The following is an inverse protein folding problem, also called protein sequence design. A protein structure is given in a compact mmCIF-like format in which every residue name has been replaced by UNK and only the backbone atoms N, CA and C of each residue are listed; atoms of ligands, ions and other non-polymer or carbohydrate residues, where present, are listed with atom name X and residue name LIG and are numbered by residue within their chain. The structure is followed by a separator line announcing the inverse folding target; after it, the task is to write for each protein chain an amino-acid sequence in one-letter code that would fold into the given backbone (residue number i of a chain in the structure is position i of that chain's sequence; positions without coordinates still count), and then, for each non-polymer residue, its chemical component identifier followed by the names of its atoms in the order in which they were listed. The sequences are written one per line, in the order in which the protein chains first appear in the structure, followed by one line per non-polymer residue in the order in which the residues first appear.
data_IF_132020554386
#
_entry.id   IF_132020554386
#
_cell.length_a   1.000
_cell.length_b   1.000
_cell.length_c   1.000
_cell.angle_alpha   90.00
_cell.angle_beta   90.00
_cell.angle_gamma   90.00
#
_symmetry.space_group_name_H-M   'P 1'
#
loop_
_entity.id
_entity.type
_entity.pdbx_description
1 polymer ?
#
# COMPACT_ATOMS: atom_id res chain seq x y z
N UNK A 1 69.66 -1.95 25.21
CA UNK A 1 69.60 -1.64 23.46
C UNK A 1 68.42 -2.06 23.03
N UNK A 2 67.40 -0.58 23.52
CA UNK A 2 66.25 0.12 22.87
C UNK A 2 66.26 -0.16 21.86
N UNK A 3 64.90 -0.60 21.10
CA UNK A 3 64.78 -0.79 19.32
C UNK A 3 62.98 -0.23 19.91
N UNK A 4 63.15 1.13 18.81
CA UNK A 4 61.90 1.97 18.91
C UNK A 4 61.43 1.12 17.55
N UNK A 5 60.19 0.84 18.15
CA UNK A 5 59.06 0.85 17.06
C UNK A 5 58.12 -0.24 18.06
N UNK A 6 56.79 0.90 18.51
CA UNK A 6 56.16 0.75 19.20
C UNK A 6 55.14 -0.21 18.18
N UNK A 7 55.02 -0.90 18.09
CA UNK A 7 54.21 -2.17 17.44
C UNK A 7 53.67 -3.10 18.06
N UNK A 8 52.07 -2.68 18.49
CA UNK A 8 51.40 -3.60 19.52
C UNK A 8 51.11 -4.68 18.69
N UNK A 9 51.30 -5.72 18.84
CA UNK A 9 50.78 -6.85 18.30
C UNK A 9 49.37 -6.55 18.74
N UNK A 10 48.26 -6.29 18.56
CA UNK A 10 46.91 -6.90 18.35
C UNK A 10 46.89 -8.30 17.88
N UNK A 11 47.36 -9.40 18.87
CA UNK A 11 46.34 -10.61 18.64
C UNK A 11 45.19 -10.47 18.51
N UNK A 12 45.14 -10.63 17.41
CA UNK A 12 43.19 -10.72 16.99
C UNK A 12 42.66 -11.22 17.31
N UNK A 13 41.74 -10.79 18.68
CA UNK A 13 40.51 -11.76 19.44
C UNK A 13 39.80 -12.21 18.44
N UNK A 14 40.33 -13.00 18.25
CA UNK A 14 39.07 -14.36 18.25
C UNK A 14 37.82 -13.76 18.23
N UNK A 15 37.09 -13.47 17.95
CA UNK A 15 35.47 -12.91 18.16
C UNK A 15 34.68 -14.17 19.17
N UNK A 16 34.65 -14.21 19.91
CA UNK A 16 34.15 -15.68 20.91
C UNK A 16 33.14 -16.54 19.73
N UNK A 17 33.83 -17.83 19.91
CA UNK A 17 32.56 -18.43 19.48
C UNK A 17 31.24 -18.66 19.90
N UNK A 18 30.27 -18.32 19.25
CA UNK A 18 29.15 -18.31 18.96
C UNK A 18 27.92 -19.23 20.19
N UNK A 19 28.47 -18.68 21.83
CA UNK A 19 27.68 -19.33 22.45
C UNK A 19 26.07 -19.83 22.82
N UNK A 20 25.22 -18.63 22.43
CA UNK A 20 23.78 -18.98 21.85
C UNK A 20 23.27 -19.83 20.92
N UNK A 21 24.06 -19.94 19.94
CA UNK A 21 23.44 -20.42 18.88
C UNK A 21 23.53 -22.24 18.28
N UNK A 22 23.60 -22.69 19.74
CA UNK A 22 23.43 -24.14 20.01
C UNK A 22 23.09 -24.86 18.74
N UNK A 23 23.13 -26.05 18.08
CA UNK A 23 22.46 -27.21 17.98
C UNK A 23 21.03 -27.17 18.70
N UNK A 24 20.92 -26.94 19.74
CA UNK A 24 19.90 -27.26 20.33
C UNK A 24 19.01 -26.21 20.59
N UNK A 25 19.27 -24.73 20.64
CA UNK A 25 18.56 -23.68 20.38
C UNK A 25 18.03 -23.68 19.29
N UNK A 26 18.76 -23.62 18.06
CA UNK A 26 18.55 -23.93 16.41
C UNK A 26 17.03 -24.74 16.80
N UNK A 27 17.17 -26.21 17.09
CA UNK A 27 16.20 -26.64 17.57
C UNK A 27 15.16 -26.66 17.71
N UNK A 28 14.93 -25.68 18.94
CA UNK A 28 13.72 -25.48 19.89
C UNK A 28 13.06 -24.36 18.94
N UNK A 29 14.01 -23.16 18.70
CA UNK A 29 13.18 -22.45 17.53
C UNK A 29 12.65 -22.85 16.23
N UNK A 30 12.84 -23.95 15.84
CA UNK A 30 12.43 -24.57 14.80
C UNK A 30 10.95 -25.70 15.24
N UNK A 31 10.93 -26.61 15.96
CA UNK A 31 9.70 -26.84 16.55
C UNK A 31 8.87 -26.03 17.24
N UNK A 32 9.48 -24.78 17.60
CA UNK A 32 8.18 -23.81 18.25
C UNK A 32 7.63 -23.50 16.85
N UNK A 33 8.42 -23.17 15.37
CA UNK A 33 7.86 -22.83 14.61
C UNK A 33 6.94 -23.57 14.08
N UNK A 34 7.17 -24.76 13.67
CA UNK A 34 5.82 -26.24 13.42
C UNK A 34 4.84 -26.38 14.05
N UNK A 35 4.80 -25.46 15.31
CA UNK A 35 3.83 -25.80 16.04
C UNK A 35 3.19 -24.22 15.92
N UNK A 36 3.70 -23.06 16.13
CA UNK A 36 2.84 -22.34 15.56
C UNK A 36 3.80 -21.61 14.19
N UNK A 37 2.58 -21.54 13.28
CA UNK A 37 2.79 -20.64 12.21
C UNK A 37 2.89 -18.94 12.42
N UNK A 38 2.36 -18.13 13.07
CA UNK A 38 2.28 -16.95 13.78
C UNK A 38 2.56 -16.54 14.78
N UNK A 39 4.26 -16.43 14.85
CA UNK A 39 4.71 -15.61 15.63
C UNK A 39 5.89 -14.90 15.57
N UNK A 40 5.93 -13.97 16.69
CA UNK A 40 7.46 -12.56 16.10
C UNK A 40 8.13 -13.39 16.84
N UNK A 41 9.90 -12.71 16.56
CA UNK A 41 10.86 -13.16 16.95
C UNK A 41 11.13 -12.65 18.65
N UNK A 42 10.29 -11.67 18.93
CA UNK A 42 10.23 -11.05 20.30
C UNK A 42 9.38 -12.06 20.89
N UNK A 43 7.86 -12.50 21.03
CA UNK A 43 7.22 -13.38 21.21
C UNK A 43 8.12 -14.95 21.54
N UNK A 44 8.76 -15.28 20.39
CA UNK A 44 9.91 -16.53 20.36
C UNK A 44 11.14 -16.66 21.59
N UNK A 45 11.78 -15.15 21.87
CA UNK A 45 12.87 -15.02 22.31
C UNK A 45 11.83 -15.35 24.10
N UNK A 46 10.89 -14.38 24.17
CA UNK A 46 10.09 -14.52 25.63
C UNK A 46 9.86 -16.07 25.99
N UNK A 47 9.67 -16.82 25.29
CA UNK A 47 8.71 -18.39 25.20
C UNK A 47 10.01 -19.40 25.53
N UNK A 48 11.49 -19.17 25.03
CA UNK A 48 12.21 -19.46 24.59
C UNK A 48 13.54 -19.52 25.68
N UNK A 49 13.41 -18.13 26.34
CA UNK A 49 14.41 -17.42 26.91
C UNK A 49 15.61 -17.28 26.28
N UNK A 50 15.32 -17.25 25.28
CA UNK A 50 16.49 -16.48 23.87
C UNK A 50 16.46 -15.65 23.86
N UNK A 51 17.48 -14.47 23.62
CA UNK A 51 17.53 -12.75 23.09
C UNK A 51 17.30 -12.36 21.95
N UNK A 52 16.32 -11.96 21.53
CA UNK A 52 15.86 -11.59 20.53
C UNK A 52 16.74 -11.69 19.11
N UNK A 53 17.47 -11.05 19.46
CA UNK A 53 19.12 -10.91 18.90
C UNK A 53 19.50 -12.11 17.82
N UNK A 54 19.70 -13.57 18.69
CA UNK A 54 19.63 -14.46 18.67
C UNK A 54 18.63 -15.20 17.72
N UNK A 55 17.48 -15.04 18.48
CA UNK A 55 16.28 -15.61 17.71
C UNK A 55 16.10 -15.06 16.42
N UNK A 56 16.38 -13.94 15.72
CA UNK A 56 16.59 -13.31 14.45
C UNK A 56 17.35 -13.71 13.69
N UNK A 57 18.52 -14.15 14.62
CA UNK A 57 19.92 -14.94 13.92
C UNK A 57 19.69 -16.20 13.11
N UNK A 58 19.28 -16.56 14.27
CA UNK A 58 18.65 -18.04 14.15
C UNK A 58 17.78 -18.25 12.60
N UNK A 59 16.78 -17.31 12.65
CA UNK A 59 15.22 -17.55 12.08
C UNK A 59 16.40 -17.30 10.48
N UNK A 60 17.14 -16.31 10.34
CA UNK A 60 17.81 -15.57 9.22
C UNK A 60 19.17 -16.40 8.77
N UNK A 61 19.73 -16.96 9.38
CA UNK A 61 21.13 -17.36 9.21
C UNK A 61 21.12 -18.74 8.67
N UNK A 62 20.34 -19.21 10.05
CA UNK A 62 20.37 -20.77 10.31
C UNK A 62 19.57 -21.91 10.02
N UNK A 63 18.03 -21.00 9.19
CA UNK A 63 16.64 -21.58 9.36
C UNK A 63 16.65 -20.73 7.41
N UNK A 64 17.38 -20.01 7.41
CA UNK A 64 17.31 -19.07 6.10
C UNK A 64 15.63 -18.62 5.81
N UNK A 65 14.92 -18.14 6.78
CA UNK A 65 13.27 -17.60 7.07
C UNK A 65 13.88 -15.78 6.93
N UNK A 66 12.81 -15.51 5.87
CA UNK A 66 12.72 -14.10 5.63
C UNK A 66 11.18 -14.11 6.19
N UNK A 67 11.29 -12.87 6.86
CA UNK A 67 10.10 -12.09 7.81
C UNK A 67 9.22 -11.56 6.42
N UNK A 68 8.04 -12.31 6.34
CA UNK A 68 6.78 -11.53 5.62
C UNK A 68 5.73 -10.98 6.33
N UNK A 69 5.36 -9.56 6.15
CA UNK A 69 4.24 -8.92 6.94
C UNK A 69 2.77 -9.91 6.31
N UNK A 70 1.80 -10.06 7.08
CA UNK A 70 0.45 -10.34 6.83
C UNK A 70 0.07 -9.07 5.54
N UNK A 71 -0.10 -9.92 4.49
CA UNK A 71 -1.14 -9.14 3.35
C UNK A 71 -2.52 -9.11 3.44
N UNK A 72 -3.36 -7.93 4.01
CA UNK A 72 -4.69 -8.16 4.70
C UNK A 72 -5.24 -7.79 2.66
N UNK A 73 -6.16 -9.13 2.40
CA UNK A 73 -6.36 -8.92 1.48
C UNK A 73 -7.92 -8.86 1.25
N UNK A 74 -9.23 -8.28 0.50
CA UNK A 74 -10.67 -8.22 0.53
C UNK A 74 -10.74 -10.05 0.67
N UNK A 75 -11.71 -10.42 1.56
CA UNK A 75 -12.35 -11.69 1.61
C UNK A 75 -13.27 -12.25 0.62
N UNK A 76 -12.79 -12.50 -0.44
CA UNK A 76 -13.44 -13.19 -1.64
C UNK A 76 -14.44 -14.00 -1.80
N UNK A 77 -16.02 -14.35 -1.60
CA UNK A 77 -16.26 -15.13 -1.97
C UNK A 77 -16.21 -16.31 -3.04
N UNK A 78 -16.83 -16.68 -3.24
CA UNK A 78 -16.25 -18.06 -4.53
C UNK A 78 -17.24 -18.13 -5.39
N UNK A 79 -18.29 -17.06 -5.93
CA UNK A 79 -18.86 -16.62 -6.78
C UNK A 79 -18.36 -15.66 -7.07
N UNK A 80 -17.75 -14.85 -6.29
CA UNK A 80 -16.70 -13.45 -6.38
C UNK A 80 -15.47 -14.28 -7.85
N UNK A 81 -14.77 -15.37 -6.86
CA UNK A 81 -13.67 -15.96 -7.52
C UNK A 81 -14.18 -16.43 -8.97
N UNK A 82 -15.76 -16.63 -9.53
CA UNK A 82 -16.02 -17.25 -10.50
C UNK A 82 -16.02 -16.48 -11.51
N UNK A 83 -17.02 -15.01 -10.92
CA UNK A 83 -17.31 -13.95 -11.90
C UNK A 83 -15.56 -13.48 -12.48
N UNK A 84 -14.63 -13.54 -11.23
CA UNK A 84 -13.29 -12.68 -11.51
C UNK A 84 -12.17 -13.57 -12.79
N UNK A 85 -12.57 -14.80 -12.48
CA UNK A 85 -12.10 -16.24 -13.53
C UNK A 85 -12.95 -16.07 -15.20
N UNK A 86 -14.26 -16.22 -15.14
CA UNK A 86 -15.25 -15.53 -16.39
C UNK A 86 -14.71 -14.38 -16.78
N UNK A 87 -14.81 -13.20 -16.15
CA UNK A 87 -13.71 -12.06 -16.81
C UNK A 87 -12.57 -12.13 -17.60
N UNK A 88 -11.59 -12.66 -16.26
CA UNK A 88 -10.02 -12.58 -17.05
C UNK A 88 -10.06 -13.81 -18.70
N UNK A 89 -10.52 -15.06 -18.46
CA UNK A 89 -11.28 -15.89 -19.52
C UNK A 89 -11.62 -14.62 -20.93
N UNK A 90 -12.70 -14.00 -20.25
CA UNK A 90 -13.61 -13.53 -21.91
C UNK A 90 -12.91 -12.13 -22.27
N UNK A 91 -11.56 -11.76 -21.76
CA UNK A 91 -10.93 -10.84 -22.05
C UNK A 91 -9.47 -11.47 -22.64
N UNK A 92 -9.14 -12.58 -22.16
CA UNK A 92 -8.30 -13.32 -22.91
C UNK A 92 -8.80 -14.36 -24.36
N UNK A 93 -9.95 -13.93 -24.34
CA UNK A 93 -10.69 -14.77 -25.33
C UNK A 93 -11.18 -13.99 -26.70
N UNK A 94 -11.77 -12.73 -26.32
CA UNK A 94 -12.11 -11.53 -27.20
C UNK A 94 -11.61 -10.28 -26.75
N UNK A 95 -10.13 -10.01 -26.72
CA UNK A 95 -9.30 -8.84 -26.97
C UNK A 95 -7.64 -9.33 -27.55
N UNK A 96 -7.66 -8.92 -28.36
CA UNK A 96 -5.88 -9.45 -28.97
C UNK A 96 -5.02 -8.28 -28.01
N UNK A 97 -4.24 -8.18 -28.30
CA UNK A 97 -3.16 -7.05 -27.24
C UNK A 97 -3.49 -6.04 -27.87
N UNK A 98 -3.23 -5.75 -29.19
CA UNK A 98 -3.62 -4.35 -29.55
C UNK A 98 -4.92 -3.45 -29.19
N UNK A 99 -5.86 -4.11 -29.12
CA UNK A 99 -6.68 -4.14 -28.67
C UNK A 99 -7.07 -3.99 -26.91
N UNK A 100 -6.39 -4.23 -26.08
CA UNK A 100 -6.27 -3.74 -24.93
C UNK A 100 -5.77 -2.57 -24.54
N UNK A 101 -4.77 -2.34 -25.93
CA UNK A 101 -4.28 -1.17 -25.39
C UNK A 101 -5.25 0.53 -25.47
N UNK A 102 -5.91 -0.04 -26.23
CA UNK A 102 -7.57 0.86 -26.49
C UNK A 102 -8.50 0.49 -25.68
N UNK A 103 -8.11 0.34 -24.29
CA UNK A 103 -9.16 -0.19 -23.12
C UNK A 103 -8.92 1.39 -22.44
N UNK A 104 -9.83 2.15 -22.75
CA UNK A 104 -10.02 2.89 -21.46
C UNK A 104 -10.58 2.72 -20.50
N UNK A 105 -10.28 3.37 -19.07
CA UNK A 105 -10.07 2.62 -17.87
C UNK A 105 -10.67 4.06 -17.41
N UNK A 106 -11.95 4.67 -16.45
CA UNK A 106 -12.37 5.41 -15.50
C UNK A 106 -12.46 5.19 -14.89
N UNK A 107 -11.92 6.21 -13.48
CA UNK A 107 -12.23 6.38 -11.87
C UNK A 107 -12.44 6.99 -11.37
N UNK A 108 -12.89 6.63 -9.96
CA UNK A 108 -12.64 8.19 -8.76
C UNK A 108 -11.98 8.18 -7.72
N UNK A 109 -11.69 9.40 -7.48
CA UNK A 109 -10.55 9.08 -6.10
C UNK A 109 -10.64 9.90 -5.27
N UNK A 110 -10.96 10.33 -4.17
CA UNK A 110 -10.61 11.26 -3.29
C UNK A 110 -9.49 11.48 -2.58
N UNK A 111 -8.79 13.24 -2.93
CA UNK A 111 -7.58 13.55 -2.62
C UNK A 111 -8.42 14.19 -1.05
N UNK A 112 -7.92 14.32 0.56
CA UNK A 112 -7.73 14.99 1.48
C UNK A 112 -6.88 15.78 1.59
N UNK A 113 -7.45 17.12 2.08
CA UNK A 113 -6.42 18.50 2.52
C UNK A 113 -5.22 17.82 3.87
N UNK A 114 -5.10 16.92 4.47
CA UNK A 114 -4.52 16.65 5.68
C UNK A 114 -3.16 15.66 4.43
N UNK A 115 -3.80 15.20 3.40
CA UNK A 115 -2.50 14.35 2.72
C UNK A 115 -2.10 13.05 2.80
N UNK A 116 -1.63 12.60 1.66
CA UNK A 116 -1.04 10.91 2.13
C UNK A 116 0.01 10.78 3.07
N UNK A 117 -0.53 10.15 4.05
CA UNK A 117 0.84 9.81 5.18
C UNK A 117 1.25 8.13 4.90
N UNK A 118 2.61 8.00 4.63
CA UNK A 118 3.35 6.92 4.44
C UNK A 118 3.80 6.60 5.73
N UNK A 119 3.00 6.00 6.76
CA UNK A 119 3.81 5.72 8.10
C UNK A 119 5.01 4.72 8.11
N UNK A 120 5.14 3.90 7.18
CA UNK A 120 6.22 3.00 7.01
C UNK A 120 7.62 3.94 6.40
N UNK A 121 7.45 4.58 6.01
CA UNK A 121 8.49 5.46 5.32
C UNK A 121 8.47 7.25 5.93
N UNK A 122 7.90 7.42 6.21
CA UNK A 122 8.31 9.20 6.78
C UNK A 122 8.24 8.55 8.49
N UNK A 123 9.35 8.78 8.74
CA UNK A 123 10.49 8.49 9.73
C UNK A 123 10.83 10.04 10.34
N UNK A 124 10.94 9.94 11.47
CA UNK A 124 11.47 10.96 12.20
C UNK A 124 13.03 10.28 13.17
N UNK A 125 13.80 10.69 13.06
CA UNK A 125 15.07 10.33 14.09
C UNK A 125 14.95 10.85 15.15
N UNK A 126 14.80 10.48 16.54
CA UNK A 126 14.81 11.04 17.59
C UNK A 126 15.61 10.32 18.88
N UNK A 127 16.16 11.27 20.07
CA UNK A 127 16.74 10.60 21.03
C UNK A 127 15.46 9.78 21.79
N UNK A 128 14.12 10.71 22.15
CA UNK A 128 13.25 10.09 22.88
C UNK A 128 11.94 10.64 22.03
N UNK A 129 10.99 10.16 22.90
CA UNK A 129 9.33 10.65 22.12
C UNK A 129 9.31 12.49 22.58
N UNK A 130 9.95 12.91 23.36
CA UNK A 130 9.62 14.49 23.42
C UNK A 130 10.23 15.15 21.80
N UNK A 131 11.43 15.25 22.14
CA UNK A 131 12.77 15.23 20.68
C UNK A 131 11.77 14.73 19.64
N UNK A 132 11.08 13.72 19.53
CA UNK A 132 10.49 12.99 18.35
C UNK A 132 8.78 14.25 17.62
N UNK A 133 8.42 14.53 18.74
CA UNK A 133 7.14 15.40 18.57
C UNK A 133 7.63 17.07 18.05
N UNK A 134 8.94 17.53 18.98
CA UNK A 134 9.07 18.75 18.01
C UNK A 134 9.76 18.19 17.35
N UNK A 135 10.43 17.40 16.55
CA UNK A 135 10.62 16.98 15.15
C UNK A 135 9.87 16.71 13.91
N UNK A 136 8.60 16.97 14.33
CA UNK A 136 7.10 16.72 13.47
C UNK A 136 7.20 15.02 13.57
N UNK A 137 7.21 14.33 14.86
CA UNK A 137 6.66 13.23 14.83
C UNK A 137 5.19 12.81 15.05
N UNK A 138 4.53 13.52 15.12
CA UNK A 138 3.28 13.98 15.67
C UNK A 138 2.33 14.28 13.99
N UNK A 139 1.93 13.88 13.54
CA UNK A 139 0.79 14.04 12.20
C UNK A 139 -0.49 14.00 12.65
N UNK A 140 -1.17 15.57 12.88
CA UNK A 140 -2.26 15.88 12.92
C UNK A 140 -3.33 15.26 11.78
N UNK A 141 -4.32 14.91 11.93
CA UNK A 141 -5.63 14.49 11.20
C UNK A 141 -6.79 15.04 11.35
N UNK A 142 -7.36 15.28 10.72
CA UNK A 142 -9.28 15.88 11.43
C UNK A 142 -10.18 14.61 11.06
N UNK A 143 -10.88 14.95 11.56
CA UNK A 143 -11.60 13.76 11.91
C UNK A 143 -12.67 13.52 10.42
N UNK A 144 -12.88 14.58 10.05
CA UNK A 144 -13.70 14.46 8.52
C UNK A 144 -13.12 15.76 7.88
N UNK A 145 -12.05 15.43 7.31
CA UNK A 145 -10.92 16.66 6.04
C UNK A 145 -12.20 16.88 4.85
N UNK A 146 -11.65 17.95 4.72
CA UNK A 146 -12.34 18.42 2.91
C UNK A 146 -11.91 17.28 2.31
N UNK A 147 -12.37 17.07 1.45
CA UNK A 147 -11.83 16.11 0.18
C UNK A 147 -12.74 16.58 -1.07
N UNK A 148 -11.61 16.16 -2.17
CA UNK A 148 -12.38 16.81 -4.22
C UNK A 148 -12.22 15.52 -4.20
N UNK A 149 -13.12 15.28 -4.86
CA UNK A 149 -13.14 13.83 -5.92
C UNK A 149 -12.54 14.59 -7.18
N UNK A 150 -11.81 13.46 -7.15
CA UNK A 150 -11.39 13.31 -8.91
C UNK A 150 -11.93 12.17 -9.83
N UNK A 151 -11.87 12.89 -11.20
CA UNK A 151 -11.89 11.67 -11.81
C UNK A 151 -11.62 11.72 -12.79
N UNK A 152 -10.65 10.63 -13.50
CA UNK A 152 -10.06 10.43 -14.50
C UNK A 152 -9.90 9.24 -15.60
N UNK A 153 -9.89 9.57 -16.85
CA UNK A 153 -9.82 8.27 -17.63
C UNK A 153 -8.24 8.23 -17.95
N UNK A 154 -8.07 6.92 -18.57
CA UNK A 154 -6.55 6.51 -19.14
C UNK A 154 -6.87 5.60 -19.36
N UNK A 155 -5.63 5.27 -20.56
CA UNK A 155 -5.60 4.45 -21.95
C UNK A 155 -4.24 4.32 -22.58
N UNK A 156 -3.75 3.70 -22.99
CA UNK A 156 -2.79 3.68 -23.38
C UNK A 156 -1.71 4.59 -24.03
N UNK A 157 -2.70 5.77 -24.63
CA UNK A 157 -2.43 6.88 -25.49
C UNK A 157 -2.39 7.73 -24.24
N UNK A 158 -2.94 7.76 -22.48
CA UNK A 158 -2.50 8.91 -22.57
C UNK A 158 -3.53 8.96 -21.06
N UNK A 159 -4.20 10.30 -20.52
CA UNK A 159 -4.98 10.06 -20.12
C UNK A 159 -5.77 11.42 -20.20
N UNK A 160 -7.23 11.28 -19.90
CA UNK A 160 -7.89 12.02 -20.44
C UNK A 160 -8.13 13.81 -19.46
N UNK A 161 -8.47 14.69 -20.12
CA UNK A 161 -8.57 15.47 -19.07
C UNK A 161 -9.12 15.30 -17.87
N UNK A 162 -8.32 16.19 -16.71
CA UNK A 162 -8.60 15.59 -15.46
C UNK A 162 -9.96 16.47 -15.04
N UNK A 163 -11.10 15.62 -14.19
CA UNK A 163 -12.39 16.08 -13.90
C UNK A 163 -12.23 16.09 -12.85
N UNK A 164 -12.60 17.05 -11.80
CA UNK A 164 -12.53 17.83 -10.45
C UNK A 164 -13.82 18.23 -10.02
N UNK A 165 -14.23 17.36 -9.23
CA UNK A 165 -16.36 17.70 -9.06
C UNK A 165 -15.89 18.18 -7.74
N UNK A 166 -15.64 19.46 -7.46
CA UNK A 166 -15.90 20.09 -6.27
C UNK A 166 -16.90 20.67 -5.26
N UNK A 167 -18.21 20.09 -6.14
CA UNK A 167 -19.60 20.39 -5.91
C UNK A 167 -19.98 19.68 -4.61
N UNK A 168 -19.78 20.94 -3.69
CA UNK A 168 -20.10 20.61 -1.87
C UNK A 168 -19.22 19.20 -1.21
N UNK A 169 -18.99 19.34 -0.56
CA UNK A 169 -18.61 17.47 0.17
C UNK A 169 -19.28 16.64 -0.35
N UNK A 170 -18.91 15.47 -0.92
CA UNK A 170 -20.30 14.61 -0.72
C UNK A 170 -20.99 14.19 0.97
N UNK A 171 -22.24 15.10 1.42
CA UNK A 171 -22.54 14.95 2.89
C UNK A 171 -23.03 13.60 3.05
N UNK A 172 -24.03 13.30 3.46
CA UNK A 172 -24.16 12.05 4.27
C UNK A 172 -25.61 12.71 3.37
N UNK A 173 -26.15 13.50 3.16
CA UNK A 173 -27.03 13.79 2.34
C UNK A 173 -27.38 13.63 0.97
N UNK A 174 -26.23 14.20 0.16
CA UNK A 174 -25.64 13.96 -1.18
C UNK A 174 -25.44 12.37 -1.38
N UNK A 175 -24.58 11.77 -0.50
CA UNK A 175 -24.74 9.98 -0.47
C UNK A 175 -25.69 9.42 -0.58
N UNK A 176 -26.90 9.91 0.40
CA UNK A 176 -28.34 9.35 1.01
C UNK A 176 -29.01 9.89 -0.92
N UNK A 177 -28.94 10.76 -1.07
CA UNK A 177 -29.70 11.34 -2.41
C UNK A 177 -29.52 10.72 -3.61
N UNK A 178 -28.45 10.08 -4.11
CA UNK A 178 -27.53 9.08 -5.26
C UNK A 178 -27.67 7.92 -4.55
N UNK A 179 -28.26 7.29 -3.42
CA UNK A 179 -28.47 6.01 -3.16
C UNK A 179 -27.24 5.27 -2.91
N UNK A 180 -26.17 6.07 -2.38
CA UNK A 180 -25.01 5.62 -2.21
C UNK A 180 -24.40 4.93 -3.32
N UNK A 181 -24.25 5.10 -4.40
CA UNK A 181 -24.08 4.78 -6.10
C UNK A 181 -23.00 5.38 -6.01
N UNK A 182 -21.37 5.20 -6.28
CA UNK A 182 -20.35 6.23 -6.98
C UNK A 182 -21.40 6.71 -8.29
N UNK A 183 -20.51 7.36 -8.69
CA UNK A 183 -21.07 7.90 -10.14
C UNK A 183 -20.84 7.55 -11.11
N UNK A 184 -20.02 6.16 -11.56
CA UNK A 184 -19.73 4.68 -12.49
C UNK A 184 -20.93 3.82 -12.01
N UNK A 185 -21.59 3.61 -10.93
CA UNK A 185 -22.73 3.07 -10.85
C UNK A 185 -24.22 2.94 -10.87
N UNK A 186 -23.83 4.35 -10.97
CA UNK A 186 -25.52 5.37 -11.18
C UNK A 186 -25.94 4.45 -12.43
N UNK A 187 -27.09 4.24 -13.06
CA UNK A 187 -28.01 3.80 -14.12
C UNK A 187 -27.63 4.92 -14.71
N UNK A 188 -28.55 5.68 -14.56
CA UNK A 188 -28.14 7.25 -15.85
C UNK A 188 -26.90 7.27 -16.43
N UNK A 189 -25.71 7.09 -15.80
CA UNK A 189 -23.89 7.32 -15.81
C UNK A 189 -23.96 5.90 -16.88
N UNK A 190 -24.65 4.61 -16.42
CA UNK A 190 -24.27 3.23 -17.07
C UNK A 190 -25.29 3.55 -18.69
N UNK A 191 -25.82 3.92 -18.63
CA UNK A 191 -27.37 4.00 -19.86
C UNK A 191 -26.43 5.27 -20.72
N UNK A 192 -25.50 6.14 -20.25
CA UNK A 192 -25.08 6.91 -21.23
C UNK A 192 -23.60 6.15 -21.68
N UNK A 193 -22.88 6.23 -20.95
CA UNK A 193 -22.03 4.74 -21.42
C UNK A 193 -22.51 3.91 -22.45
N UNK A 194 -22.71 3.31 -22.14
CA UNK A 194 -23.87 2.20 -22.90
C UNK A 194 -24.18 2.47 -24.46
N UNK A 195 -24.79 3.87 -24.63
CA UNK A 195 -25.24 5.02 -25.55
C UNK A 195 -23.83 5.25 -26.43
N UNK A 196 -22.94 5.55 -25.51
CA UNK A 196 -21.60 6.96 -26.34
C UNK A 196 -20.53 5.95 -26.40
N UNK A 197 -20.39 4.55 -25.96
CA UNK A 197 -19.17 3.74 -26.03
C UNK A 197 -19.37 2.33 -26.87
N UNK A 198 -18.57 1.95 -27.98
CA UNK A 198 -19.31 0.59 -28.61
C UNK A 198 -18.41 -0.76 -28.04
N UNK A 199 -17.40 -0.78 -26.55
CA UNK A 199 -17.99 -1.70 -26.20
C UNK A 199 -17.72 -1.66 -24.70
N UNK A 200 -18.74 -0.79 -23.95
CA UNK A 200 -18.88 -0.48 -22.49
C UNK A 200 -19.42 -2.07 -21.45
N UNK A 201 -18.18 -1.97 -20.37
CA UNK A 201 -18.21 -3.53 -19.62
C UNK A 201 -18.84 -2.50 -18.60
N UNK A 202 -20.77 -3.02 -18.79
CA UNK A 202 -21.29 -2.44 -17.13
C UNK A 202 -20.70 -2.79 -15.63
N UNK A 203 -21.44 -2.57 -15.15
CA UNK A 203 -20.92 -2.59 -13.75
C UNK A 203 -21.11 -4.10 -12.83
N UNK A 204 -22.43 -4.62 -14.06
CA UNK A 204 -23.03 -6.26 -13.75
C UNK A 204 -21.94 -7.35 -14.26
N UNK A 205 -21.29 -7.00 -15.53
CA UNK A 205 -20.23 -7.47 -16.18
C UNK A 205 -19.17 -7.26 -15.57
N UNK A 206 -18.36 -6.29 -14.74
CA UNK A 206 -17.62 -5.77 -14.40
C UNK A 206 -17.01 -7.06 -13.24
N UNK A 207 -15.90 -7.54 -13.03
CA UNK A 207 -15.43 -8.68 -11.86
C UNK A 207 -15.17 -7.84 -10.56
N UNK A 208 -15.77 -7.91 -9.58
CA UNK A 208 -15.66 -7.73 -8.50
C UNK A 208 -14.38 -7.26 -7.87
N UNK A 209 -13.62 -6.56 -6.93
CA UNK A 209 -12.26 -6.56 -6.05
C UNK A 209 -10.84 -6.80 -6.74
N UNK A 210 -10.72 -6.15 -8.13
CA UNK A 210 -9.43 -6.34 -8.72
C UNK A 210 -9.13 -5.22 -8.60
N UNK A 211 -8.33 -4.94 -7.90
CA UNK A 211 -7.60 -3.41 -7.79
C UNK A 211 -6.51 -3.91 -8.65
N UNK A 212 -5.32 -5.12 -9.18
CA UNK A 212 -4.37 -4.70 -9.64
C UNK A 212 -4.80 -5.51 -11.04
N UNK A 213 -6.17 -4.84 -12.01
CA UNK A 213 -6.03 -4.78 -12.82
C UNK A 213 -6.54 -3.39 -13.78
N UNK A 214 -6.77 -2.41 -12.35
CA UNK A 214 -6.57 -1.03 -12.89
C UNK A 214 -5.70 0.27 -12.81
N UNK A 215 -5.25 0.58 -14.04
CA UNK A 215 -4.07 1.30 -13.96
C UNK A 215 -4.16 2.70 -13.07
N UNK A 216 -5.37 3.15 -12.88
CA UNK A 216 -5.54 4.29 -11.80
C UNK A 216 -5.13 3.98 -10.19
N UNK A 217 -5.69 2.61 -10.27
CA UNK A 217 -5.49 2.19 -8.88
C UNK A 217 -4.28 1.68 -7.89
N UNK A 218 -3.21 1.01 -9.19
CA UNK A 218 -2.32 0.39 -8.53
C UNK A 218 -0.99 1.47 -9.04
N UNK A 219 -1.18 2.75 -9.83
CA UNK A 219 0.03 3.34 -10.16
C UNK A 219 -0.83 4.89 -10.61
N UNK A 220 -1.19 5.43 -11.12
CA UNK A 220 -1.38 6.62 -11.62
C UNK A 220 -2.29 7.54 -10.32
N UNK A 221 -3.22 7.46 -9.87
CA UNK A 221 -3.54 8.03 -8.08
C UNK A 221 -1.96 8.02 -7.02
N UNK A 222 -1.36 7.05 -7.22
CA UNK A 222 0.08 7.10 -6.24
C UNK A 222 0.81 8.43 -6.87
N UNK A 223 0.98 8.29 -7.92
CA UNK A 223 2.01 9.33 -8.80
C UNK A 223 1.54 10.93 -8.65
N UNK A 224 -0.26 11.15 -8.93
CA UNK A 224 -0.66 12.11 -8.36
C UNK A 224 -0.52 12.86 -7.45
N UNK A 225 -0.39 11.56 -6.06
CA UNK A 225 -0.35 12.15 -4.56
C UNK A 225 1.13 12.66 -4.65
N UNK A 226 2.09 11.98 -5.28
CA UNK A 226 3.61 12.19 -5.40
C UNK A 226 3.99 13.97 -6.02
N UNK A 227 3.19 14.51 -6.69
CA UNK A 227 3.57 15.41 -7.18
C UNK A 227 3.03 17.11 -6.58
N UNK A 228 1.86 16.44 -5.40
CA UNK A 228 1.24 17.28 -5.11
C UNK A 228 2.35 18.07 -3.73
N UNK A 229 2.71 19.11 -3.54
CA UNK A 229 3.49 19.64 -2.81
C UNK A 229 2.06 20.00 -1.02
N UNK A 230 2.25 19.26 -0.69
CA UNK A 230 1.25 18.89 0.58
C UNK A 230 1.36 19.81 1.42
N UNK A 231 2.75 20.60 1.72
CA UNK A 231 3.30 21.93 2.54
C UNK A 231 2.21 23.38 1.94
N UNK A 232 1.88 23.07 1.02
CA UNK A 232 0.98 24.61 0.59
C UNK A 232 -0.50 23.98 0.41
N UNK A 233 -0.71 22.96 0.54
CA UNK A 233 -1.98 22.62 0.76
C UNK A 233 -2.60 22.83 1.89
N UNK A 234 -3.50 23.83 2.70
CA UNK A 234 -4.21 24.44 3.70
C UNK A 234 -5.60 24.76 3.34
N UNK A 235 -5.81 25.10 2.55
CA UNK A 235 -7.71 24.96 2.01
C UNK A 235 -7.70 24.03 0.64
N UNK A 236 -9.09 23.59 1.02
CA UNK A 236 -9.49 22.97 -0.30
C UNK A 236 -8.87 23.89 -1.84
N UNK A 237 -8.92 24.84 -1.79
CA UNK A 237 -9.01 25.66 -3.12
C UNK A 237 -7.48 25.16 -3.73
N UNK A 238 -6.36 25.46 -2.69
CA UNK A 238 -5.15 25.28 -2.64
C UNK A 238 -4.79 23.86 -3.65
N UNK A 239 -5.53 23.00 -2.72
CA UNK A 239 -5.36 21.56 -3.57
C UNK A 239 -6.16 21.56 -4.41
N UNK A 240 -7.37 22.06 -5.17
CA UNK A 240 -7.50 22.08 -6.64
C UNK A 240 -6.48 22.77 -7.59
N UNK A 241 -5.73 23.60 -6.89
CA UNK A 241 -4.58 24.40 -7.79
C UNK A 241 -3.39 23.18 -7.93
N UNK A 242 -2.61 22.32 -7.23
CA UNK A 242 -2.05 21.69 -7.02
C UNK A 242 -2.20 20.32 -7.88
N UNK A 243 -3.42 20.35 -8.12
CA UNK A 243 -4.08 18.99 -8.76
C UNK A 243 -4.11 19.62 -10.16
N UNK A 244 -4.48 20.57 -10.32
CA UNK A 244 -4.39 21.14 -12.03
C UNK A 244 -2.75 21.90 -12.60
N UNK A 245 -1.93 21.83 -11.26
CA UNK A 245 -0.35 22.15 -12.21
C UNK A 245 0.02 21.26 -12.96
#
# INVERSE_FOLDING_TARGET
MIRRTGSIELLGTHGGSRIIRTKENILKVKNSLRRKKRVSARKLSMELGISATSVRRILKIDLGLKPYKKVVEPSLSDDQKLKQKKFANCVRNNFRKEETMRILFLDENFFDIDGVYNCQNDRVWAVNRADADEKGGIQQRRKFPQKVMMWLGACSDGVTPLVILDDRTVDHDCYIKKNGAMPHQHHLTQKWCQENFPSFIDKDNWPPNIPDLYPLDYSIWDEFAKVIDWNKVKPKATLIQQLKS
#
